data_IF_077029664771
#
_entry.id   IF_077029664771
#
_cell.length_a   1.000
_cell.length_b   1.000
_cell.length_c   1.000
_cell.angle_alpha   90.00
_cell.angle_beta   90.00
_cell.angle_gamma   90.00
#
_symmetry.space_group_name_H-M   'P 1'
#
loop_
_entity.id
_entity.type
_entity.pdbx_description
1 polymer ?
#
# COMPACT_ATOMS: atom_id res chain seq x y z
N UNK A 1 -113.66 77.39 7.04
CA UNK A 1 -112.95 77.36 6.52
C UNK A 1 -112.44 79.46 6.39
N UNK A 2 -111.55 80.07 6.91
CA UNK A 2 -111.29 81.24 6.17
C UNK A 2 -110.50 81.55 5.07
N UNK A 3 -111.02 82.07 3.97
CA UNK A 3 -110.15 81.99 2.66
C UNK A 3 -109.25 83.50 3.13
N UNK A 4 -108.21 82.85 2.55
CA UNK A 4 -106.72 83.33 2.43
C UNK A 4 -106.57 84.19 1.20
N UNK A 5 -106.82 85.81 1.55
CA UNK A 5 -106.26 86.89 0.70
C UNK A 5 -105.54 86.89 -0.34
N UNK A 6 -105.56 87.84 -1.02
CA UNK A 6 -104.53 88.07 -2.25
C UNK A 6 -103.17 88.34 -2.25
N UNK A 7 -103.09 88.91 -0.98
CA UNK A 7 -101.74 89.12 -0.43
C UNK A 7 -100.85 88.29 0.32
N UNK A 8 -101.53 86.52 0.83
CA UNK A 8 -100.77 85.67 1.08
C UNK A 8 -100.33 84.69 0.38
N UNK A 9 -101.12 84.46 -1.10
CA UNK A 9 -100.70 83.65 -2.14
C UNK A 9 -99.91 84.20 -2.93
N UNK A 10 -99.67 85.83 -2.84
CA UNK A 10 -98.05 86.37 -3.63
C UNK A 10 -96.99 85.83 -2.26
N UNK A 11 -97.19 86.29 -1.06
CA UNK A 11 -96.03 85.31 -0.29
C UNK A 11 -95.51 83.99 -0.45
N UNK A 12 -96.20 83.65 -0.60
CA UNK A 12 -96.50 82.20 -0.80
C UNK A 12 -95.45 81.70 -2.29
N UNK A 13 -96.04 83.02 -3.56
CA UNK A 13 -95.11 82.60 -4.56
C UNK A 13 -93.81 83.40 -4.85
N UNK A 14 -93.51 84.47 -3.46
CA UNK A 14 -92.30 84.40 -3.75
C UNK A 14 -90.96 83.67 -3.00
N UNK A 15 -91.87 82.85 -1.81
CA UNK A 15 -91.06 81.55 -0.93
C UNK A 15 -90.88 80.35 -1.93
N UNK A 16 -91.75 79.95 -2.78
CA UNK A 16 -91.71 79.03 -3.74
C UNK A 16 -90.73 79.23 -4.72
N UNK A 17 -90.05 80.52 -5.11
CA UNK A 17 -89.30 80.91 -5.76
C UNK A 17 -88.08 81.10 -5.46
N UNK A 18 -87.65 81.36 -3.66
CA UNK A 18 -86.67 81.37 -3.15
C UNK A 18 -86.25 80.32 -2.61
N UNK A 19 -87.14 79.04 -2.99
CA UNK A 19 -87.10 77.86 -2.61
C UNK A 19 -86.33 76.66 -3.91
N UNK A 20 -86.93 77.03 -5.26
CA UNK A 20 -86.50 76.80 -6.32
C UNK A 20 -85.29 77.60 -6.59
N UNK A 21 -85.05 78.51 -6.45
CA UNK A 21 -83.51 79.11 -6.21
C UNK A 21 -82.61 78.60 -5.60
N UNK A 22 -82.58 78.42 -3.79
CA UNK A 22 -82.16 77.31 -3.20
C UNK A 22 -81.97 75.95 -3.61
N UNK A 23 -82.74 75.21 -4.23
CA UNK A 23 -82.55 74.06 -4.82
C UNK A 23 -81.74 73.52 -6.23
N UNK A 24 -81.97 74.80 -7.12
CA UNK A 24 -80.71 74.96 -8.53
C UNK A 24 -79.29 75.11 -7.82
N UNK A 25 -79.08 76.27 -6.72
CA UNK A 25 -77.88 76.46 -6.39
C UNK A 25 -77.24 75.14 -5.66
N UNK A 26 -78.36 74.10 -4.59
CA UNK A 26 -77.76 73.07 -3.93
C UNK A 26 -77.64 72.46 -5.16
N UNK A 27 -78.31 72.09 -6.17
CA UNK A 27 -77.75 71.26 -7.36
C UNK A 27 -76.67 71.40 -7.57
N UNK A 28 -76.10 72.58 -8.83
CA UNK A 28 -75.46 73.09 -8.84
C UNK A 28 -74.04 73.07 -8.38
N UNK A 29 -74.25 73.16 -6.94
CA UNK A 29 -72.76 73.00 -6.44
C UNK A 29 -72.69 71.59 -6.02
N UNK A 30 -74.08 70.87 -5.97
CA UNK A 30 -73.50 68.80 -5.83
C UNK A 30 -72.98 68.15 -7.58
N UNK A 31 -73.27 69.23 -8.22
CA UNK A 31 -73.13 69.12 -9.96
C UNK A 31 -71.72 69.36 -9.85
N UNK A 32 -71.30 71.18 -9.16
CA UNK A 32 -69.68 70.86 -9.15
C UNK A 32 -68.96 69.97 -8.86
N UNK A 33 -69.35 69.88 -7.70
CA UNK A 33 -68.82 68.94 -6.34
C UNK A 33 -68.52 67.24 -7.53
N UNK A 34 -69.64 66.86 -7.61
CA UNK A 34 -69.63 65.62 -8.66
C UNK A 34 -68.01 65.83 -9.56
N UNK A 35 -68.34 66.72 -10.53
CA UNK A 35 -67.25 67.17 -11.67
C UNK A 35 -66.00 66.92 -11.26
N UNK A 36 -65.92 67.89 -10.01
CA UNK A 36 -64.92 67.53 -8.92
C UNK A 36 -64.11 66.39 -9.00
N UNK A 37 -65.10 65.62 -8.43
CA UNK A 37 -64.44 64.13 -7.90
C UNK A 37 -64.59 63.38 -9.25
N UNK A 38 -64.79 63.32 -10.07
CA UNK A 38 -64.91 62.52 -11.36
C UNK A 38 -63.65 62.83 -12.55
N UNK A 39 -62.86 64.15 -12.24
CA UNK A 39 -62.12 64.86 -12.42
C UNK A 39 -61.01 64.70 -11.73
N UNK A 40 -61.06 64.45 -10.56
CA UNK A 40 -59.99 63.55 -9.63
C UNK A 40 -59.92 62.38 -10.05
N UNK A 41 -60.66 61.79 -9.88
CA UNK A 41 -60.67 60.30 -10.13
C UNK A 41 -60.07 60.01 -11.93
N UNK A 42 -60.65 59.99 -12.44
CA UNK A 42 -59.82 60.45 -13.87
C UNK A 42 -58.06 60.55 -14.19
N UNK A 43 -58.02 61.98 -12.87
CA UNK A 43 -56.25 61.83 -12.90
C UNK A 43 -55.87 60.61 -12.07
N UNK A 44 -56.21 60.09 -11.34
CA UNK A 44 -55.85 59.35 -10.37
C UNK A 44 -55.31 57.67 -11.54
N UNK A 45 -56.88 57.46 -12.32
CA UNK A 45 -56.49 56.44 -13.08
C UNK A 45 -56.08 56.37 -14.31
N UNK A 46 -55.39 57.72 -14.35
CA UNK A 46 -54.62 58.37 -15.60
C UNK A 46 -53.18 57.92 -14.82
N UNK A 47 -52.88 58.58 -13.54
CA UNK A 47 -51.30 58.19 -12.61
C UNK A 47 -51.29 56.65 -12.61
N UNK A 48 -52.26 56.07 -12.29
CA UNK A 48 -51.91 54.61 -12.05
C UNK A 48 -51.88 53.87 -13.44
N UNK A 49 -52.32 54.42 -14.32
CA UNK A 49 -52.31 53.43 -15.69
C UNK A 49 -50.55 53.74 -16.37
N UNK A 50 -50.07 55.24 -15.98
CA UNK A 50 -48.61 55.55 -16.20
C UNK A 50 -47.89 54.55 -15.31
N UNK A 51 -47.76 54.66 -14.07
CA UNK A 51 -47.55 54.03 -13.23
C UNK A 51 -47.20 52.41 -13.37
N UNK A 52 -48.60 51.88 -14.04
CA UNK A 52 -48.67 50.33 -14.40
C UNK A 52 -47.85 49.83 -15.40
N UNK A 53 -47.67 50.94 -16.21
CA UNK A 53 -46.73 50.92 -17.86
C UNK A 53 -45.33 50.87 -17.78
N UNK A 54 -44.79 52.10 -16.72
CA UNK A 54 -43.62 51.57 -16.33
C UNK A 54 -43.42 50.61 -15.61
N UNK A 55 -44.00 50.23 -14.64
CA UNK A 55 -43.73 48.85 -14.14
C UNK A 55 -43.77 47.42 -14.90
N UNK A 56 -44.78 47.54 -15.93
CA UNK A 56 -44.53 46.75 -16.94
C UNK A 56 -43.68 46.68 -18.15
N UNK A 57 -42.87 47.83 -18.46
CA UNK A 57 -41.97 48.37 -18.97
C UNK A 57 -40.67 47.33 -18.25
N UNK A 58 -40.29 47.61 -16.69
CA UNK A 58 -39.29 47.36 -16.27
C UNK A 58 -39.36 46.00 -15.77
N UNK A 59 -40.27 45.25 -15.96
CA UNK A 59 -40.09 43.87 -16.05
C UNK A 59 -40.04 43.15 -17.10
N UNK A 60 -40.17 43.78 -18.12
CA UNK A 60 -40.51 43.28 -19.22
C UNK A 60 -38.83 43.78 -19.63
N UNK A 61 -37.90 44.19 -19.34
CA UNK A 61 -36.19 44.82 -19.65
C UNK A 61 -35.89 43.88 -18.74
N UNK A 62 -36.03 43.62 -17.39
CA UNK A 62 -35.34 42.99 -16.35
C UNK A 62 -35.79 41.08 -17.03
N UNK A 63 -36.76 40.70 -17.51
CA UNK A 63 -36.97 39.50 -18.02
C UNK A 63 -36.12 39.55 -19.09
N UNK A 64 -36.06 40.15 -19.62
CA UNK A 64 -34.94 39.71 -21.72
C UNK A 64 -33.50 40.27 -21.15
N UNK A 65 -33.37 41.03 -19.73
CA UNK A 65 -31.82 40.61 -19.50
C UNK A 65 -31.61 39.56 -18.60
N UNK A 66 -32.48 38.86 -17.94
CA UNK A 66 -32.32 37.11 -17.28
C UNK A 66 -32.15 36.53 -18.22
N UNK A 67 -33.49 36.53 -19.36
CA UNK A 67 -33.20 35.71 -20.64
C UNK A 67 -31.68 35.76 -21.30
N UNK A 68 -31.28 36.83 -21.61
CA UNK A 68 -30.31 36.90 -22.08
C UNK A 68 -29.28 36.05 -21.34
N UNK A 69 -28.99 36.60 -19.76
CA UNK A 69 -28.06 35.98 -19.17
C UNK A 69 -27.80 34.41 -18.79
N UNK A 70 -29.50 33.97 -18.59
CA UNK A 70 -29.48 32.45 -18.73
C UNK A 70 -28.90 31.53 -20.25
N UNK A 71 -29.48 32.63 -21.26
CA UNK A 71 -28.93 31.79 -22.69
C UNK A 71 -26.95 32.05 -23.02
N UNK A 72 -26.77 32.85 -22.43
CA UNK A 72 -25.12 33.31 -22.00
C UNK A 72 -24.80 31.70 -21.26
N UNK A 73 -24.94 31.88 -19.81
CA UNK A 73 -24.25 30.83 -19.61
C UNK A 73 -24.87 29.28 -19.67
N UNK A 74 -26.01 28.80 -20.24
CA UNK A 74 -25.91 28.18 -21.17
C UNK A 74 -25.03 27.28 -22.11
N UNK A 75 -24.52 28.79 -23.02
CA UNK A 75 -24.01 28.25 -23.92
C UNK A 75 -22.37 27.84 -24.00
N UNK A 76 -22.24 28.77 -22.61
CA UNK A 76 -20.71 28.56 -21.98
C UNK A 76 -20.70 26.99 -21.52
N UNK A 77 -21.66 26.92 -20.25
CA UNK A 77 -21.51 25.60 -19.74
C UNK A 77 -21.73 24.20 -20.71
N UNK A 78 -22.57 24.47 -22.16
CA UNK A 78 -22.58 23.52 -23.40
C UNK A 78 -21.31 23.49 -23.83
N UNK A 79 -20.78 24.79 -24.10
CA UNK A 79 -19.65 24.47 -24.71
C UNK A 79 -18.30 23.80 -23.97
N UNK A 80 -18.44 24.49 -22.75
CA UNK A 80 -16.82 23.51 -21.48
C UNK A 80 -17.52 22.12 -21.55
N UNK A 81 -18.66 21.87 -21.33
CA UNK A 81 -18.86 20.21 -21.43
C UNK A 81 -18.62 19.56 -22.53
N UNK A 82 -18.61 20.20 -23.60
CA UNK A 82 -17.86 19.30 -25.01
C UNK A 82 -16.50 19.33 -25.22
N UNK A 83 -16.31 20.66 -24.92
CA UNK A 83 -14.20 20.60 -24.56
C UNK A 83 -14.03 19.13 -23.77
N UNK A 84 -14.60 19.01 -22.29
CA UNK A 84 -14.36 18.29 -21.38
C UNK A 84 -14.61 16.43 -22.20
N UNK A 85 -15.86 16.41 -22.88
CA UNK A 85 -16.00 15.37 -23.77
C UNK A 85 -15.51 15.21 -25.03
N UNK A 86 -14.40 16.10 -25.86
CA UNK A 86 -13.54 15.69 -26.56
C UNK A 86 -12.11 15.28 -25.87
N UNK A 87 -11.77 16.31 -24.79
CA UNK A 87 -10.55 15.93 -24.22
C UNK A 87 -10.96 14.06 -23.76
N UNK A 88 -12.02 13.54 -23.01
CA UNK A 88 -11.93 12.40 -22.68
C UNK A 88 -12.12 11.07 -23.76
N UNK A 89 -12.85 11.85 -24.54
CA UNK A 89 -12.72 10.75 -25.79
C UNK A 89 -11.41 11.08 -26.63
N UNK A 90 -10.48 11.56 -26.73
CA UNK A 90 -9.12 12.00 -27.43
C UNK A 90 -8.15 10.64 -26.07
N UNK A 91 -8.49 11.21 -24.57
CA UNK A 91 -7.04 10.04 -23.72
C UNK A 91 -8.05 8.98 -23.73
N UNK A 92 -9.12 8.62 -23.93
CA UNK A 92 -9.28 6.96 -24.33
C UNK A 92 -8.78 6.50 -25.60
N UNK A 93 -8.87 7.19 -26.46
CA UNK A 93 -8.79 6.28 -27.59
C UNK A 93 -6.75 6.27 -27.72
N UNK A 94 -6.12 7.58 -26.88
CA UNK A 94 -4.91 7.39 -27.25
C UNK A 94 -4.51 5.94 -26.08
N UNK A 95 -5.28 6.09 -25.21
CA UNK A 95 -4.94 4.92 -24.15
C UNK A 95 -5.26 3.42 -24.53
N UNK A 96 -6.45 3.49 -25.90
CA UNK A 96 -6.87 1.79 -26.64
C UNK A 96 -5.73 1.68 -27.63
N UNK A 97 -5.40 2.77 -28.07
CA UNK A 97 -4.24 2.35 -29.14
C UNK A 97 -2.56 1.95 -28.37
N UNK A 98 -2.05 2.77 -27.25
CA UNK A 98 -1.03 2.32 -26.99
C UNK A 98 -1.50 0.88 -26.17
N UNK A 99 -2.61 0.49 -25.66
CA UNK A 99 -2.57 -0.89 -25.35
C UNK A 99 -2.33 -1.48 -26.30
N UNK A 100 -3.38 -1.60 -27.19
CA UNK A 100 -3.21 -2.30 -28.35
C UNK A 100 -1.99 -2.66 -29.33
N UNK A 101 -0.79 -1.46 -29.27
CA UNK A 101 0.29 -1.41 -29.80
C UNK A 101 1.15 -2.27 -28.70
N UNK A 102 1.19 -2.21 -27.40
CA UNK A 102 1.41 -3.33 -26.62
C UNK A 102 1.54 -4.36 -26.60
N UNK A 103 0.07 -4.79 -26.11
CA UNK A 103 -0.55 -6.41 -26.45
C UNK A 103 0.34 -6.98 -27.67
N UNK A 104 -0.05 -5.85 -29.47
CA UNK A 104 0.53 -6.33 -30.17
C UNK A 104 2.06 -6.86 -30.29
N UNK A 105 2.88 -6.04 -29.60
CA UNK A 105 4.55 -6.49 -29.56
C UNK A 105 4.99 -7.46 -27.97
N UNK A 106 3.86 -7.19 -27.32
CA UNK A 106 4.03 -8.59 -26.26
C UNK A 106 3.86 -10.10 -27.04
N UNK A 107 3.19 -10.18 -28.08
CA UNK A 107 2.33 -11.00 -28.25
C UNK A 107 3.38 -11.22 -29.97
N UNK A 108 4.34 -10.62 -30.60
CA UNK A 108 4.96 -10.49 -31.43
C UNK A 108 6.21 -11.16 -30.69
N UNK A 109 7.08 -10.30 -29.83
CA UNK A 109 8.05 -10.93 -28.85
C UNK A 109 8.04 -12.30 -28.23
N UNK A 110 6.98 -12.96 -27.73
CA UNK A 110 6.47 -14.29 -27.32
C UNK A 110 6.65 -14.84 -28.73
N UNK A 111 5.66 -14.46 -29.96
CA UNK A 111 6.28 -15.65 -31.33
C UNK A 111 7.96 -15.81 -31.36
N UNK A 112 8.47 -14.49 -31.42
CA UNK A 112 9.99 -14.73 -31.66
C UNK A 112 10.78 -15.69 -30.44
N UNK A 113 10.47 -15.41 -29.13
CA UNK A 113 10.93 -16.10 -28.30
C UNK A 113 10.58 -17.69 -28.21
N UNK A 114 9.25 -17.80 -28.46
CA UNK A 114 8.89 -19.18 -28.47
C UNK A 114 9.74 -19.87 -29.77
N UNK A 115 9.87 -19.32 -31.30
CA UNK A 115 10.65 -19.41 -32.10
C UNK A 115 12.40 -19.99 -31.73
N UNK A 116 13.03 -18.72 -31.37
CA UNK A 116 13.97 -19.45 -30.44
C UNK A 116 14.34 -20.61 -29.48
N UNK A 117 13.17 -20.97 -28.71
CA UNK A 117 13.29 -22.05 -27.82
C UNK A 117 13.32 -23.08 -28.55
N UNK A 118 12.37 -22.98 -30.12
CA UNK A 118 12.15 -24.26 -30.86
C UNK A 118 13.18 -24.75 -31.30
N UNK A 119 14.37 -23.55 -32.19
CA UNK A 119 15.70 -24.05 -32.83
C UNK A 119 16.65 -24.39 -31.19
N UNK A 120 16.56 -23.68 -30.53
CA UNK A 120 17.83 -24.51 -29.58
C UNK A 120 17.20 -25.99 -29.32
N UNK A 121 16.05 -26.14 -28.99
CA UNK A 121 15.39 -27.95 -29.07
C UNK A 121 15.94 -28.40 -29.96
N UNK A 122 16.06 -27.95 -31.43
CA UNK A 122 15.87 -28.55 -32.50
C UNK A 122 17.62 -28.87 -32.14
N UNK A 123 18.54 -27.77 -32.00
CA UNK A 123 19.96 -27.76 -32.66
C UNK A 123 20.29 -28.71 -31.14
N UNK A 124 19.75 -28.82 -30.26
CA UNK A 124 19.92 -29.63 -28.39
C UNK A 124 19.81 -31.06 -29.01
N UNK A 125 18.75 -31.49 -29.90
CA UNK A 125 18.21 -32.93 -30.26
C UNK A 125 18.70 -33.47 -31.77
N UNK A 126 19.98 -32.31 -32.19
CA UNK A 126 20.55 -32.77 -33.26
C UNK A 126 22.11 -33.37 -33.56
N UNK A 127 22.38 -32.32 -32.09
CA UNK A 127 23.64 -32.88 -31.63
C UNK A 127 24.11 -34.15 -30.97
N UNK A 128 24.76 -34.93 -31.50
CA UNK A 128 24.69 -36.51 -30.31
C UNK A 128 26.02 -35.85 -29.38
N UNK A 129 26.57 -34.53 -29.30
CA UNK A 129 28.13 -34.12 -28.67
C UNK A 129 27.33 -33.56 -27.60
N UNK A 130 25.95 -33.11 -26.92
CA UNK A 130 25.72 -32.18 -26.12
C UNK A 130 24.80 -33.03 -25.02
N UNK A 131 24.37 -34.55 -24.99
CA UNK A 131 24.75 -35.16 -24.16
C UNK A 131 25.47 -35.58 -23.43
N UNK A 132 26.98 -34.79 -23.20
CA UNK A 132 27.80 -35.22 -22.16
C UNK A 132 26.97 -34.50 -20.80
N UNK A 133 26.69 -35.84 -20.47
CA UNK A 133 26.39 -35.46 -19.35
C UNK A 133 27.12 -34.59 -17.98
N UNK A 134 26.41 -33.71 -18.12
CA UNK A 134 26.51 -32.64 -16.75
C UNK A 134 26.44 -33.14 -15.89
N UNK A 135 27.29 -33.12 -14.51
CA UNK A 135 27.80 -33.94 -13.76
C UNK A 135 26.77 -33.50 -12.75
N UNK A 136 25.83 -34.14 -12.15
CA UNK A 136 24.71 -33.61 -11.31
C UNK A 136 25.44 -34.03 -9.88
N UNK A 137 25.84 -32.82 -9.32
CA UNK A 137 26.61 -33.01 -8.01
C UNK A 137 25.26 -33.66 -6.84
N UNK A 138 25.79 -34.82 -6.26
CA UNK A 138 24.47 -35.91 -5.47
C UNK A 138 24.06 -34.99 -4.53
N UNK A 139 22.50 -34.64 -4.22
CA UNK A 139 21.98 -34.57 -3.13
C UNK A 139 23.02 -34.26 -2.03
N UNK A 140 23.46 -33.62 -1.36
CA UNK A 140 24.18 -33.71 0.00
C UNK A 140 22.73 -33.95 0.87
N UNK A 141 23.99 -35.08 2.03
CA UNK A 141 23.11 -35.56 3.16
C UNK A 141 22.66 -34.30 4.58
N UNK A 142 21.75 -34.07 5.35
CA UNK A 142 22.12 -33.65 6.43
C UNK A 142 21.15 -34.03 7.35
N UNK A 143 21.68 -34.65 8.87
CA UNK A 143 20.97 -35.31 9.78
C UNK A 143 21.22 -34.69 11.58
N UNK A 144 21.48 -33.38 11.03
CA UNK A 144 21.83 -32.37 12.06
C UNK A 144 23.05 -32.48 12.82
N UNK A 145 24.21 -33.15 12.15
CA UNK A 145 25.71 -33.18 13.04
C UNK A 145 26.86 -31.86 12.77
N UNK A 146 26.50 -31.91 11.53
CA UNK A 146 27.13 -30.97 11.10
C UNK A 146 26.14 -29.25 11.70
N UNK A 147 27.05 -27.98 11.25
CA UNK A 147 26.21 -26.74 11.75
C UNK A 147 25.50 -26.79 10.12
N UNK A 148 24.22 -26.47 10.76
CA UNK A 148 23.19 -26.22 9.67
C UNK A 148 24.10 -24.67 8.40
N UNK A 149 24.63 -23.74 8.72
CA UNK A 149 24.95 -22.81 8.18
C UNK A 149 26.33 -22.77 7.03
N UNK A 150 27.15 -24.59 7.52
CA UNK A 150 28.01 -24.90 6.58
C UNK A 150 27.02 -26.20 5.54
N UNK A 151 26.11 -26.51 6.30
CA UNK A 151 25.24 -27.35 4.98
C UNK A 151 24.91 -26.50 4.18
N UNK A 152 23.99 -25.21 4.67
CA UNK A 152 23.19 -24.60 3.90
C UNK A 152 24.21 -23.53 3.03
N UNK A 153 25.28 -23.20 3.15
CA UNK A 153 26.46 -22.73 2.33
C UNK A 153 26.59 -23.95 1.26
N UNK A 154 27.36 -25.11 1.45
CA UNK A 154 27.45 -26.04 0.53
C UNK A 154 25.96 -26.72 -0.34
N UNK A 155 24.92 -26.44 0.46
CA UNK A 155 23.87 -26.61 -1.06
C UNK A 155 23.32 -25.61 -1.65
N UNK A 156 24.00 -24.05 -1.21
CA UNK A 156 23.99 -23.04 -2.08
C UNK A 156 24.51 -22.94 -3.61
N UNK A 157 25.87 -23.43 -3.31
CA UNK A 157 26.62 -23.76 -4.29
C UNK A 157 26.10 -24.62 -5.43
N UNK A 158 25.85 -26.18 -4.43
CA UNK A 158 25.59 -27.13 -5.20
C UNK A 158 24.00 -26.51 -6.06
N UNK A 159 23.16 -26.19 -5.83
CA UNK A 159 22.02 -25.52 -6.22
C UNK A 159 22.41 -24.74 -7.39
N UNK A 160 23.30 -23.93 -7.04
CA UNK A 160 24.04 -23.06 -8.56
C UNK A 160 24.53 -23.49 -9.36
N UNK A 161 25.42 -24.55 -9.37
CA UNK A 161 26.04 -25.10 -10.17
C UNK A 161 24.90 -25.64 -11.05
N UNK A 162 23.77 -26.90 -10.56
CA UNK A 162 22.88 -27.61 -11.17
C UNK A 162 21.82 -26.27 -11.75
N UNK A 163 21.44 -25.41 -11.14
CA UNK A 163 20.90 -24.13 -11.90
C UNK A 163 19.42 -24.42 -11.42
N UNK A 164 19.25 -24.73 -10.26
CA UNK A 164 18.04 -25.28 -9.47
C UNK A 164 17.05 -24.17 -9.20
N UNK A 165 15.86 -24.08 -9.32
CA UNK A 165 14.73 -23.12 -8.69
C UNK A 165 14.21 -23.34 -7.75
N UNK A 166 13.70 -22.63 -7.20
CA UNK A 166 13.34 -22.41 -5.56
C UNK A 166 12.45 -23.27 -5.26
N UNK A 167 11.42 -23.93 -5.88
CA UNK A 167 10.88 -24.81 -6.13
C UNK A 167 11.69 -26.09 -5.86
N UNK A 168 12.66 -26.67 -6.99
CA UNK A 168 13.90 -27.45 -7.12
C UNK A 168 14.86 -27.41 -5.82
N UNK A 169 14.84 -26.34 -5.45
CA UNK A 169 15.61 -26.44 -3.66
C UNK A 169 14.76 -27.03 -3.08
N UNK A 170 13.66 -26.42 -2.64
CA UNK A 170 12.41 -26.88 -1.79
C UNK A 170 12.88 -28.07 -1.56
N UNK A 171 12.16 -28.45 -2.67
CA UNK A 171 12.57 -30.06 -2.59
C UNK A 171 13.16 -31.19 -2.46
N UNK A 172 14.64 -30.84 -2.77
CA UNK A 172 16.03 -31.28 -2.45
C UNK A 172 16.45 -31.25 -1.56
N UNK A 173 15.91 -30.14 -0.75
CA UNK A 173 16.43 -29.92 0.63
C UNK A 173 15.66 -30.71 1.51
N UNK A 174 14.58 -30.86 1.09
CA UNK A 174 13.28 -31.97 1.79
C UNK A 174 13.88 -33.30 2.04
N UNK A 175 13.90 -33.42 0.66
CA UNK A 175 14.73 -35.21 0.46
C UNK A 175 16.35 -35.45 0.96
N UNK A 176 17.20 -34.19 1.30
CA UNK A 176 18.06 -34.01 1.88
C UNK A 176 18.53 -34.69 3.12
N UNK A 177 17.30 -34.31 4.16
CA UNK A 177 16.98 -34.35 5.09
C UNK A 177 17.06 -35.99 5.83
N UNK A 178 17.40 -36.20 6.84
CA UNK A 178 18.19 -37.57 7.87
C UNK A 178 17.85 -37.36 8.95
N UNK A 179 17.52 -38.59 10.02
CA UNK A 179 17.54 -38.72 11.22
C UNK A 179 16.65 -37.98 11.62
N UNK A 180 17.88 -37.07 12.89
CA UNK A 180 17.11 -35.75 13.73
C UNK A 180 16.76 -34.74 13.26
N UNK A 181 16.82 -34.36 11.74
CA UNK A 181 16.90 -32.95 10.53
C UNK A 181 15.58 -33.27 10.18
N UNK A 182 15.17 -34.84 10.05
CA UNK A 182 13.89 -34.78 8.92
C UNK A 182 12.86 -34.86 10.23
N UNK A 183 12.95 -35.05 11.00
CA UNK A 183 11.71 -34.64 12.12
C UNK A 183 11.27 -33.33 11.93
N UNK A 184 12.19 -31.85 11.39
CA UNK A 184 11.53 -30.93 11.59
C UNK A 184 10.23 -30.51 10.61
N UNK A 185 10.22 -32.06 9.59
CA UNK A 185 9.31 -31.58 8.69
C UNK A 185 8.01 -31.80 9.15
N UNK A 186 7.45 -32.49 10.64
CA UNK A 186 6.54 -33.13 11.15
C UNK A 186 5.77 -31.41 12.13
N UNK A 187 7.05 -30.72 12.01
CA UNK A 187 6.24 -29.29 12.12
C UNK A 187 5.49 -28.62 11.03
N UNK A 188 5.89 -28.84 9.90
CA UNK A 188 5.30 -27.85 8.62
C UNK A 188 4.21 -28.70 8.07
N UNK A 189 3.27 -28.07 7.54
CA UNK A 189 2.27 -28.27 6.72
C UNK A 189 3.11 -28.32 5.66
N UNK A 190 2.01 -29.78 4.85
CA UNK A 190 2.78 -30.51 3.39
C UNK A 190 2.76 -29.58 2.12
N UNK A 191 1.50 -28.65 2.46
CA UNK A 191 1.57 -27.34 1.29
C UNK A 191 2.49 -26.54 0.66
N UNK A 192 3.19 -26.60 2.29
CA UNK A 192 4.48 -25.81 2.74
C UNK A 192 5.94 -26.45 2.04
N UNK A 193 5.88 -27.35 2.57
CA UNK A 193 6.93 -28.45 2.24
C UNK A 193 7.54 -27.56 1.08
N UNK A 194 7.53 -27.31 0.17
CA UNK A 194 7.81 -26.85 -1.57
C UNK A 194 8.14 -25.31 -1.20
N UNK A 195 7.90 -24.20 -0.11
CA UNK A 195 8.52 -23.26 0.06
C UNK A 195 9.40 -23.20 0.45
N UNK A 196 10.86 -22.82 -0.33
CA UNK A 196 12.34 -22.87 0.87
C UNK A 196 12.49 -22.41 1.83
N UNK A 197 12.01 -21.21 2.07
CA UNK A 197 11.66 -20.42 2.71
C UNK A 197 11.29 -20.57 4.11
N UNK A 198 10.07 -21.66 3.73
CA UNK A 198 9.47 -22.25 4.83
C UNK A 198 10.24 -23.26 6.16
N UNK A 199 11.27 -24.05 5.10
CA UNK A 199 11.74 -25.22 5.51
C UNK A 199 13.28 -24.28 6.06
N UNK A 200 13.85 -23.84 5.31
CA UNK A 200 15.24 -23.32 5.84
C UNK A 200 14.79 -22.47 7.07
N UNK A 201 13.83 -21.81 7.75
CA UNK A 201 13.44 -21.35 9.02
C UNK A 201 13.60 -21.89 9.98
N UNK A 202 12.91 -23.32 9.58
CA UNK A 202 12.42 -24.46 10.67
C UNK A 202 13.63 -25.22 10.93
N UNK A 203 14.38 -25.46 10.13
CA UNK A 203 15.81 -25.72 10.44
C UNK A 203 16.82 -24.89 10.81
N UNK A 204 17.04 -23.92 10.53
CA UNK A 204 17.49 -22.71 11.58
C UNK A 204 16.66 -22.70 12.70
N UNK A 205 15.91 -22.77 12.73
CA UNK A 205 14.94 -22.49 14.52
C UNK A 205 15.54 -23.81 15.52
N UNK A 206 15.77 -24.79 14.56
CA UNK A 206 16.47 -26.20 15.45
C UNK A 206 17.67 -26.55 15.28
N UNK A 207 18.43 -26.26 14.20
CA UNK A 207 19.80 -26.29 14.09
C UNK A 207 20.73 -25.42 13.71
N UNK A 208 20.35 -24.10 13.80
CA UNK A 208 20.69 -23.11 13.75
C UNK A 208 22.21 -22.50 15.06
N UNK A 209 23.08 -21.46 14.62
CA UNK A 209 24.14 -21.97 15.41
C UNK A 209 24.06 -21.70 16.96
N UNK A 210 22.73 -21.43 17.15
CA UNK A 210 22.34 -20.84 19.00
C UNK A 210 22.31 -21.95 19.40
N UNK A 211 21.92 -23.26 19.29
CA UNK A 211 21.07 -24.37 20.22
C UNK A 211 23.17 -24.60 20.16
N UNK A 212 23.55 -25.14 18.91
CA UNK A 212 25.14 -25.90 18.93
C UNK A 212 26.25 -25.55 20.00
N UNK A 213 26.03 -24.10 20.28
CA UNK A 213 27.12 -23.02 20.52
C UNK A 213 26.62 -23.66 22.32
N UNK A 214 25.45 -23.87 22.64
CA UNK A 214 24.95 -24.18 24.08
C UNK A 214 25.70 -25.69 24.01
N UNK A 215 25.48 -26.63 23.35
CA UNK A 215 26.12 -28.01 23.27
C UNK A 215 27.61 -27.99 23.24
N UNK A 216 28.01 -27.07 22.40
CA UNK A 216 29.44 -27.27 22.40
C UNK A 216 30.35 -26.56 23.76
N UNK A 217 29.37 -25.32 23.90
CA UNK A 217 29.57 -25.02 25.61
C UNK A 217 30.07 -25.93 26.97
N UNK A 218 28.74 -26.85 26.76
CA UNK A 218 28.72 -27.68 28.00
C UNK A 218 29.81 -28.91 27.35
N UNK A 219 30.21 -29.41 26.32
CA UNK A 219 30.99 -30.55 25.70
C UNK A 219 32.28 -29.74 26.22
N UNK A 220 32.81 -28.36 25.84
CA UNK A 220 33.95 -27.62 26.57
C UNK A 220 34.07 -27.44 27.98
N UNK A 221 33.23 -27.45 28.76
CA UNK A 221 32.92 -27.48 30.44
C UNK A 221 33.19 -28.96 30.89
N UNK A 222 33.32 -30.01 30.08
CA UNK A 222 32.88 -31.47 30.70
C UNK A 222 34.21 -32.22 30.23
N UNK A 223 34.98 -31.50 29.34
CA UNK A 223 36.08 -32.28 28.65
C UNK A 223 36.67 -32.84 29.50
N UNK A 224 37.31 -34.14 29.62
CA UNK A 224 38.55 -34.69 30.17
C UNK A 224 39.12 -35.31 28.90
N UNK A 225 40.56 -35.77 29.57
CA UNK A 225 41.56 -36.38 28.74
C UNK A 225 41.11 -38.25 29.16
N UNK A 226 40.64 -38.38 27.50
CA UNK A 226 40.34 -40.28 27.56
C UNK A 226 41.92 -40.76 28.31
N UNK A 227 41.88 -42.06 28.17
CA UNK A 227 42.52 -43.27 28.41
C UNK A 227 43.22 -43.34 26.93
N UNK A 228 44.47 -42.93 26.70
CA UNK A 228 45.40 -43.34 25.39
C UNK A 228 45.38 -41.79 24.87
N UNK A 229 44.38 -40.76 24.72
CA UNK A 229 44.47 -39.38 24.21
C UNK A 229 45.47 -38.83 24.61
N UNK A 230 46.40 -38.40 23.27
CA UNK A 230 47.79 -37.54 23.39
C UNK A 230 47.58 -36.22 23.94
N UNK A 231 48.04 -35.43 24.33
CA UNK A 231 48.04 -34.32 24.74
C UNK A 231 48.03 -33.34 23.55
N UNK A 232 48.49 -33.45 22.23
CA UNK A 232 48.26 -33.09 21.21
C UNK A 232 46.78 -33.32 20.57
N UNK A 233 46.15 -34.52 20.51
CA UNK A 233 44.73 -34.61 20.15
C UNK A 233 43.61 -33.66 21.16
N UNK A 234 43.81 -33.93 22.43
CA UNK A 234 43.68 -32.72 23.75
C UNK A 234 43.51 -31.31 23.39
N UNK A 235 44.42 -31.09 22.99
CA UNK A 235 44.53 -29.87 22.73
C UNK A 235 43.79 -28.98 21.61
N UNK A 236 44.11 -30.31 20.55
CA UNK A 236 43.39 -29.74 19.08
C UNK A 236 41.63 -29.84 19.37
N UNK A 237 41.24 -30.58 20.17
CA UNK A 237 39.67 -30.56 20.40
C UNK A 237 39.31 -29.70 21.31
N UNK A 238 40.07 -29.57 21.88
CA UNK A 238 40.02 -27.74 22.75
C UNK A 238 40.46 -26.39 21.92
N UNK A 239 40.82 -26.64 21.01
CA UNK A 239 40.86 -25.42 20.10
C UNK A 239 39.64 -25.55 19.18
N UNK A 240 39.33 -26.45 18.19
CA UNK A 240 38.21 -27.11 17.99
C UNK A 240 37.00 -26.75 18.60
N UNK A 241 36.61 -26.71 20.28
CA UNK A 241 35.37 -26.10 20.42
C UNK A 241 35.24 -24.82 21.05
N UNK A 242 36.25 -24.70 21.19
CA UNK A 242 36.95 -22.84 21.17
C UNK A 242 36.38 -21.95 20.24
N UNK A 243 37.12 -22.60 18.86
CA UNK A 243 36.56 -21.78 17.81
C UNK A 243 34.94 -21.90 17.71
N UNK A 244 34.34 -23.34 18.20
CA UNK A 244 32.89 -23.33 17.82
C UNK A 244 32.35 -22.46 18.91
N UNK A 245 32.47 -22.11 20.07
CA UNK A 245 31.77 -21.49 21.06
C UNK A 245 32.09 -20.12 21.49
N UNK A 246 33.09 -19.67 20.68
CA UNK A 246 33.56 -18.22 21.01
C UNK A 246 34.23 -17.62 19.44
N UNK A 247 33.92 -17.78 18.55
CA UNK A 247 33.86 -17.31 17.05
C UNK A 247 34.60 -16.02 17.21
N UNK A 248 33.80 -14.88 17.77
CA UNK A 248 33.71 -13.44 18.16
C UNK A 248 34.58 -13.17 18.58
N UNK A 249 35.45 -14.10 19.75
CA UNK A 249 36.43 -13.16 20.78
C UNK A 249 37.24 -13.03 20.16
N UNK A 250 38.20 -12.01 20.49
CA UNK A 250 39.68 -11.79 20.42
C UNK A 250 40.68 -12.58 20.30
N UNK A 251 41.73 -13.41 19.43
CA UNK A 251 42.18 -14.21 19.39
C UNK A 251 43.01 -14.33 20.64
N UNK A 252 43.48 -13.34 21.61
CA UNK A 252 44.29 -13.45 22.60
C UNK A 252 43.48 -13.98 23.50
N UNK A 253 42.27 -13.31 23.57
CA UNK A 253 41.29 -13.61 24.99
C UNK A 253 41.06 -15.20 24.60
N UNK A 254 40.64 -15.59 23.56
CA UNK A 254 40.28 -17.33 23.21
C UNK A 254 41.54 -18.44 23.60
N UNK A 255 42.47 -17.42 23.15
CA UNK A 255 43.74 -18.59 23.36
C UNK A 255 44.61 -18.60 24.79
N UNK A 256 43.77 -17.50 25.92
CA UNK A 256 44.15 -18.13 27.25
C UNK A 256 43.12 -18.76 27.46
N UNK A 257 41.62 -18.34 27.22
CA UNK A 257 40.72 -19.40 27.89
C UNK A 257 40.92 -20.78 27.19
N UNK A 258 41.63 -21.16 26.42
CA UNK A 258 41.81 -22.49 25.32
C UNK A 258 43.02 -22.78 26.06
N UNK A 259 44.10 -22.28 27.09
CA UNK A 259 45.02 -23.11 27.96
C UNK A 259 44.38 -23.52 28.89
N UNK A 260 43.44 -22.74 29.54
CA UNK A 260 42.86 -22.74 31.13
C UNK A 260 42.03 -24.08 30.85
N UNK A 261 40.75 -24.15 29.55
CA UNK A 261 40.28 -25.21 29.32
C UNK A 261 41.09 -26.43 29.13
N UNK A 262 42.15 -26.43 28.60
CA UNK A 262 42.85 -27.59 28.06
C UNK A 262 43.47 -27.99 29.42
N UNK A 263 44.06 -27.06 30.26
CA UNK A 263 45.21 -27.57 31.64
C UNK A 263 44.03 -28.14 32.77
N UNK A 264 42.61 -27.99 32.47
CA UNK A 264 41.62 -28.49 32.95
C UNK A 264 41.39 -29.57 32.75
N UNK A 265 41.26 -30.01 31.79
CA UNK A 265 41.20 -31.41 30.88
C UNK A 265 42.01 -32.78 30.89
N UNK A 266 43.22 -31.60 31.20
CA UNK A 266 44.22 -33.20 31.61
C UNK A 266 43.88 -34.24 32.61
N UNK A 267 43.99 -35.39 32.39
CA UNK A 267 43.59 -36.38 33.40
C UNK A 267 44.85 -36.73 34.41
N UNK A 268 46.47 -36.37 34.17
CA UNK A 268 47.67 -36.51 35.17
C UNK A 268 47.22 -35.35 36.31
N UNK A 269 47.03 -35.36 37.21
CA UNK A 269 47.01 -34.40 38.35
C UNK A 269 48.85 -33.54 38.11
N UNK A 270 49.51 -34.59 38.05
CA UNK A 270 51.09 -33.83 38.32
C UNK A 270 51.42 -32.91 37.53
N UNK A 271 51.02 -33.19 35.97
CA UNK A 271 51.14 -32.88 34.71
C UNK A 271 50.12 -31.22 34.69
N UNK A 272 48.78 -31.69 35.00
CA UNK A 272 48.31 -30.30 35.62
C UNK A 272 47.99 -29.27 36.41
N UNK A 273 49.12 -29.96 37.70
CA UNK A 273 49.45 -28.77 38.85
C UNK A 273 50.88 -28.44 37.96
N UNK A 274 51.71 -28.88 37.09
CA UNK A 274 53.06 -28.48 36.82
C UNK A 274 52.75 -27.17 35.71
N UNK A 275 51.88 -27.67 35.03
CA UNK A 275 51.40 -26.57 33.84
C UNK A 275 50.82 -25.96 34.41
N UNK A 276 49.70 -25.57 35.26
CA UNK A 276 48.83 -24.30 35.92
C UNK A 276 49.96 -23.22 36.49
N UNK A 277 51.36 -23.67 37.11
CA UNK A 277 51.98 -22.91 37.79
C UNK A 277 53.57 -22.19 37.29
N UNK A 278 52.83 -22.48 35.35
CA UNK A 278 53.78 -22.24 34.28
C UNK A 278 53.00 -20.67 34.05
N UNK A 279 52.16 -20.21 34.62
CA UNK A 279 51.30 -19.44 33.83
C UNK A 279 51.27 -19.22 32.71
N UNK A 280 51.37 -20.35 31.42
CA UNK A 280 51.37 -20.02 30.38
C UNK A 280 49.84 -19.27 29.45
N UNK A 281 50.34 -18.37 28.59
CA UNK A 281 49.40 -17.28 28.55
C UNK A 281 48.23 -17.83 26.77
N UNK A 282 48.70 -18.62 26.19
CA UNK A 282 48.26 -19.35 25.06
C UNK A 282 48.34 -20.94 25.47
N UNK A 283 47.28 -21.44 24.12
CA UNK A 283 47.36 -23.03 24.35
C UNK A 283 48.87 -23.78 23.78
N UNK A 284 49.73 -23.26 23.14
CA UNK A 284 50.64 -23.74 22.75
C UNK A 284 51.90 -24.14 23.80
N UNK A 285 51.71 -22.43 24.52
CA UNK A 285 52.59 -22.58 25.93
C UNK A 285 52.64 -23.55 26.23
N UNK A 286 50.48 -23.69 26.91
CA UNK A 286 50.70 -24.90 27.85
C UNK A 286 50.81 -26.35 27.60
N UNK A 287 50.80 -26.61 26.15
CA UNK A 287 51.36 -28.08 25.45
C UNK A 287 52.63 -28.12 25.59
N UNK A 288 53.41 -27.20 25.15
CA UNK A 288 55.06 -27.01 25.43
C UNK A 288 55.43 -27.32 27.00
N UNK A 289 54.77 -26.95 27.84
CA UNK A 289 55.15 -27.14 29.24
C UNK A 289 53.99 -28.36 29.85
N UNK A 290 53.35 -29.36 29.58
CA UNK A 290 52.86 -30.15 29.75
C UNK A 290 53.85 -31.80 29.39
#
# INVERSE_FOLDING_TARGET
MPETGPLTRSMDKQFEKLFAMMAEMKAGQEGLERKMEAGQEEMRVAQAGLEQKMEAGQAGLEQKMEAGQAGLEQKMEAGQERLEQEMRSGQEEIKSQIQAHTESQVEEMKTHVDGCIGKIEEEVLSSPEFISSRPTVKPLTFDGQTSWTVFKTQFDVVSSTNGWTDFVKASQLVASLRGSAAEVLQGIPADKLTELTTVEKALESRFGDSHLTQFYRTELKTRRQKPGESLQELAADVERLMSLVYAECPLDVRESLAAQYFVDAIRDEDTQHSTRLMDAKDLKSSLAYS
#
